data_IF_173288501869
#
_entry.id   IF_173288501869
#
_cell.length_a   1.000
_cell.length_b   1.000
_cell.length_c   1.000
_cell.angle_alpha   90.00
_cell.angle_beta   90.00
_cell.angle_gamma   90.00
#
_symmetry.space_group_name_H-M   'P 1'
#
loop_
_entity.id
_entity.type
_entity.pdbx_description
1 polymer ?
#
# COMPACT_ATOMS: atom_id res chain seq x y z
N UNK A 1 7.76 -31.71 -8.66
CA UNK A 1 7.92 -31.02 -9.79
C UNK A 1 7.42 -29.76 -10.20
N UNK A 2 8.22 -28.51 -10.30
CA UNK A 2 7.44 -27.64 -10.42
C UNK A 2 6.85 -27.36 -11.79
N UNK A 3 5.68 -26.83 -12.02
CA UNK A 3 4.93 -26.30 -12.81
C UNK A 3 5.77 -25.37 -13.73
N UNK A 4 5.66 -25.76 -15.06
CA UNK A 4 6.40 -24.77 -16.49
C UNK A 4 5.62 -23.47 -16.72
N UNK A 5 4.12 -23.15 -16.32
CA UNK A 5 3.05 -22.36 -16.27
C UNK A 5 3.87 -21.45 -16.12
N UNK A 6 3.56 -19.94 -16.99
CA UNK A 6 4.11 -18.95 -16.52
C UNK A 6 2.91 -18.34 -15.79
N UNK A 7 3.47 -17.80 -14.39
CA UNK A 7 2.95 -17.11 -13.12
C UNK A 7 1.73 -16.04 -13.72
N UNK A 8 0.42 -16.06 -13.37
CA UNK A 8 -0.57 -15.01 -13.54
C UNK A 8 -0.13 -13.97 -13.44
N UNK A 9 -0.25 -12.76 -13.80
CA UNK A 9 -0.36 -11.38 -13.45
C UNK A 9 -1.46 -10.87 -13.61
N UNK A 10 -1.27 -10.36 -12.28
CA UNK A 10 -2.38 -9.30 -11.46
C UNK A 10 -2.19 -8.06 -11.07
N UNK A 11 -3.20 -7.32 -11.05
CA UNK A 11 -2.61 -5.97 -10.45
C UNK A 11 -3.28 -5.85 -9.01
N UNK A 12 -1.97 -5.21 -8.56
CA UNK A 12 -2.08 -4.62 -7.17
C UNK A 12 -2.20 -3.23 -6.40
N UNK A 13 -2.83 -3.42 -5.50
CA UNK A 13 -3.06 -1.77 -5.19
C UNK A 13 -2.32 -1.38 -3.46
N UNK A 14 -1.02 -0.88 -3.39
CA UNK A 14 -0.28 -0.82 -2.91
C UNK A 14 -0.31 1.01 -2.06
N UNK A 15 -0.65 1.02 -0.81
CA UNK A 15 -0.95 2.20 0.03
C UNK A 15 0.50 2.43 0.17
N UNK A 16 0.96 3.73 0.11
CA UNK A 16 2.19 4.40 0.18
C UNK A 16 2.06 5.83 1.42
N UNK A 17 2.82 5.54 2.36
CA UNK A 17 2.78 7.06 3.44
C UNK A 17 4.30 7.18 4.36
N UNK A 18 4.57 8.36 5.19
CA UNK A 18 5.32 8.37 5.80
C UNK A 18 4.87 9.93 6.71
N UNK A 19 5.86 10.33 7.16
CA UNK A 19 5.68 11.49 8.26
C UNK A 19 6.47 11.96 8.75
N UNK A 20 7.54 11.47 8.58
CA UNK A 20 8.94 11.79 9.05
C UNK A 20 10.57 12.25 7.88
N UNK A 21 10.86 13.09 8.31
CA UNK A 21 12.32 13.61 7.72
C UNK A 21 11.38 14.67 5.99
N UNK A 22 12.52 14.22 5.33
CA UNK A 22 11.65 14.62 3.93
C UNK A 22 10.90 13.57 3.60
N UNK A 23 9.69 13.55 3.29
CA UNK A 23 8.42 13.17 3.31
C UNK A 23 8.66 12.23 1.84
N UNK A 24 8.24 13.49 1.12
CA UNK A 24 8.25 13.53 -0.66
C UNK A 24 9.61 12.45 -0.96
N UNK A 25 10.68 12.53 -0.46
CA UNK A 25 11.70 12.33 -0.85
C UNK A 25 12.04 10.74 -0.77
N UNK A 26 11.55 10.41 1.05
CA UNK A 26 10.94 8.77 1.05
C UNK A 26 10.04 8.33 0.11
N UNK A 27 9.22 8.66 -0.37
CA UNK A 27 8.30 8.26 -1.04
C UNK A 27 8.70 8.19 -2.29
N UNK A 28 9.01 9.55 -3.34
CA UNK A 28 9.73 9.34 -4.60
C UNK A 28 10.83 8.41 -4.79
N UNK A 29 11.65 8.06 -3.51
CA UNK A 29 12.46 6.91 -3.53
C UNK A 29 11.72 5.67 -3.67
N UNK A 30 10.90 5.33 -2.56
CA UNK A 30 10.27 4.55 -2.75
C UNK A 30 9.65 3.75 -3.86
N UNK A 31 8.96 4.60 -4.95
CA UNK A 31 8.66 4.75 -5.84
C UNK A 31 9.06 3.83 -7.10
N UNK A 32 10.83 5.09 -7.17
CA UNK A 32 11.84 4.67 -7.91
C UNK A 32 12.16 3.10 -7.72
N UNK A 33 12.55 2.34 -6.40
CA UNK A 33 12.53 1.09 -6.01
C UNK A 33 11.50 0.18 -6.29
N UNK A 34 10.22 -0.15 -5.92
CA UNK A 34 9.23 -0.45 -6.47
C UNK A 34 9.59 -0.91 -8.08
N UNK A 35 9.76 0.13 -9.07
CA UNK A 35 9.79 0.34 -10.17
C UNK A 35 10.88 -0.79 -10.94
N UNK A 36 12.12 -1.05 -9.81
CA UNK A 36 12.89 -1.37 -10.15
C UNK A 36 13.16 -3.18 -9.55
N UNK A 37 11.71 -3.16 -8.89
CA UNK A 37 12.03 -4.82 -8.40
C UNK A 37 11.71 -5.85 -9.84
N UNK A 38 12.26 -6.79 -9.28
CA UNK A 38 11.89 -7.79 -10.50
C UNK A 38 10.52 -8.60 -10.37
N UNK A 39 9.85 -8.61 -11.36
CA UNK A 39 8.18 -9.42 -11.79
C UNK A 39 7.08 -8.08 -11.00
N UNK A 40 7.99 -6.70 -10.92
CA UNK A 40 6.61 -5.64 -10.80
C UNK A 40 6.57 -4.68 -11.94
N UNK A 41 5.51 -4.19 -12.58
CA UNK A 41 5.51 -3.24 -13.27
C UNK A 41 4.56 -2.38 -12.52
N UNK A 42 5.14 -0.95 -12.25
CA UNK A 42 4.32 0.09 -11.52
C UNK A 42 3.36 0.87 -13.12
N UNK A 43 1.89 0.86 -13.01
CA UNK A 43 0.78 1.37 -13.90
C UNK A 43 0.74 2.72 -13.72
N UNK A 44 0.34 3.49 -12.32
CA UNK A 44 -0.15 4.30 -11.83
C UNK A 44 0.41 4.98 -10.67
N UNK A 45 0.53 5.84 -10.56
CA UNK A 45 1.42 6.37 -9.21
C UNK A 45 0.45 7.96 -8.54
N UNK A 46 -0.52 8.04 -7.63
CA UNK A 46 -1.26 9.36 -7.17
C UNK A 46 0.08 10.06 -6.95
N UNK A 47 -1.02 11.17 -6.88
CA UNK A 47 -0.44 12.48 -6.80
C UNK A 47 -0.31 12.39 -4.35
N UNK A 48 0.56 13.30 -4.52
CA UNK A 48 1.09 12.87 -2.56
C UNK A 48 -0.31 13.39 -1.67
N UNK A 49 -0.78 13.05 -1.17
CA UNK A 49 -1.93 13.67 -0.76
C UNK A 49 -1.79 13.82 1.41
N UNK A 50 -1.29 15.53 1.47
CA UNK A 50 -1.24 15.64 3.02
C UNK A 50 -2.37 15.30 3.78
N UNK A 51 -2.49 14.38 4.95
CA UNK A 51 -3.13 14.23 6.18
C UNK A 51 -2.68 14.23 7.34
N UNK A 52 -3.49 14.82 8.38
CA UNK A 52 -3.47 14.86 10.02
C UNK A 52 -2.85 13.60 9.89
N UNK A 53 -2.03 13.31 11.41
CA UNK A 53 -1.74 12.07 11.70
C UNK A 53 -2.79 11.91 12.79
N UNK A 54 -3.29 10.44 12.65
CA UNK A 54 -4.45 9.63 13.24
C UNK A 54 -3.91 8.97 14.09
N UNK A 55 -4.19 8.85 15.99
CA UNK A 55 -3.43 8.27 16.90
C UNK A 55 -1.80 8.67 17.26
N UNK A 56 -1.17 7.74 18.01
CA UNK A 56 0.54 8.17 17.99
C UNK A 56 0.44 9.41 19.22
N UNK A 57 1.72 10.04 19.01
CA UNK A 57 1.91 10.90 20.31
C UNK A 57 1.43 12.34 19.51
N UNK A 58 1.12 13.27 20.53
CA UNK A 58 0.73 14.56 20.43
C UNK A 58 1.70 15.32 19.71
N UNK A 59 1.32 16.06 18.91
CA UNK A 59 1.83 16.78 17.99
C UNK A 59 2.99 16.51 16.40
N UNK A 60 2.35 14.98 16.55
CA UNK A 60 3.31 14.42 15.24
C UNK A 60 2.95 14.72 13.87
N UNK A 61 3.86 14.82 13.07
CA UNK A 61 4.14 15.78 11.89
C UNK A 61 2.67 15.26 11.16
N UNK A 62 2.52 15.50 10.24
CA UNK A 62 1.47 15.25 9.09
C UNK A 62 2.13 14.16 8.13
N UNK A 63 1.24 13.39 7.64
CA UNK A 63 1.30 12.02 6.71
C UNK A 63 1.51 12.67 5.44
N UNK A 64 2.28 12.20 4.37
CA UNK A 64 2.07 12.49 2.86
C UNK A 64 2.04 10.69 2.70
N UNK A 65 0.57 10.98 2.30
CA UNK A 65 -0.02 8.81 2.00
C UNK A 65 -0.51 9.37 0.19
N UNK A 66 -0.05 8.27 -0.18
CA UNK A 66 -0.64 8.32 -1.91
C UNK A 66 -0.62 6.37 -1.94
N UNK A 67 -0.66 6.31 -3.45
CA UNK A 67 -1.29 4.83 -3.71
C UNK A 67 -0.67 4.66 -5.21
N UNK A 68 -0.26 3.27 -5.22
CA UNK A 68 0.28 2.95 -6.48
C UNK A 68 -0.58 1.56 -7.19
N UNK A 69 -0.65 1.65 -8.35
CA UNK A 69 -1.45 0.44 -8.73
C UNK A 69 -0.20 0.16 -9.69
N UNK A 70 -0.18 -1.31 -9.77
CA UNK A 70 1.32 -2.22 -10.30
C UNK A 70 0.35 -3.41 -10.96
N UNK A 71 1.12 -4.13 -12.16
CA UNK A 71 0.95 -5.48 -11.97
C UNK A 71 2.67 -6.39 -11.47
N UNK A 72 1.65 -7.43 -11.22
CA UNK A 72 3.00 -8.51 -10.84
C UNK A 72 2.66 -9.99 -11.35
N UNK A 73 3.61 -11.02 -11.26
CA UNK A 73 3.28 -12.39 -11.34
C UNK A 73 3.83 -12.86 -9.98
N UNK A 74 4.07 -11.97 -9.25
CA UNK A 74 4.59 -12.35 -7.53
C UNK A 74 3.66 -12.76 -6.80
N UNK A 75 3.71 -13.96 -5.74
CA UNK A 75 2.74 -14.22 -4.77
C UNK A 75 2.75 -12.95 -3.57
N UNK A 76 1.21 -12.99 -3.12
CA UNK A 76 1.03 -11.90 -2.28
C UNK A 76 2.31 -11.70 -1.56
N UNK A 77 2.71 -12.86 -0.67
CA UNK A 77 3.91 -13.25 -0.05
C UNK A 77 5.40 -12.86 -0.43
N UNK A 78 5.69 -12.82 -1.43
CA UNK A 78 6.57 -12.35 -2.33
C UNK A 78 6.71 -11.31 -2.55
N UNK A 79 5.62 -10.46 -2.66
CA UNK A 79 5.51 -8.87 -2.76
C UNK A 79 5.61 -8.35 -1.47
N UNK A 80 4.74 -8.85 -0.31
CA UNK A 80 5.11 -8.37 0.97
C UNK A 80 6.38 -7.85 1.21
N UNK A 81 6.90 -9.04 0.91
CA UNK A 81 8.51 -9.25 1.36
C UNK A 81 9.31 -8.19 1.01
N UNK A 82 8.93 -8.10 -0.42
CA UNK A 82 9.76 -7.06 -1.32
C UNK A 82 9.18 -5.23 -0.92
N UNK A 83 8.30 -5.10 -0.38
CA UNK A 83 7.86 -4.16 0.38
C UNK A 83 8.03 -3.74 1.45
N UNK A 84 8.49 -4.90 2.33
CA UNK A 84 8.82 -4.96 4.01
C UNK A 84 10.38 -4.31 3.89
N UNK A 85 10.99 -4.83 2.72
CA UNK A 85 12.70 -4.54 2.50
C UNK A 85 12.95 -3.12 1.83
N UNK A 86 11.82 -2.78 1.25
CA UNK A 86 12.13 -1.27 0.81
C UNK A 86 11.91 -0.21 2.33
N UNK A 87 10.74 -0.47 3.03
CA UNK A 87 10.62 -0.23 4.20
C UNK A 87 11.65 0.10 5.15
N UNK A 88 12.31 -0.80 5.26
CA UNK A 88 13.69 -1.52 5.81
C UNK A 88 14.88 -0.07 5.45
N UNK A 89 15.27 -0.12 4.27
CA UNK A 89 15.68 0.68 3.31
C UNK A 89 15.69 2.06 3.76
N UNK A 90 14.37 2.07 3.96
CA UNK A 90 14.05 3.71 4.33
C UNK A 90 14.22 4.12 6.13
N UNK A 91 14.35 2.99 6.62
CA UNK A 91 14.81 3.29 8.23
C UNK A 91 13.49 2.86 8.95
N UNK A 92 12.88 2.22 8.78
CA UNK A 92 11.55 1.68 9.29
C UNK A 92 12.07 0.60 10.39
N UNK A 93 11.78 0.73 11.52
CA UNK A 93 11.65 -0.17 12.38
C UNK A 93 10.74 -0.70 13.03
N UNK A 94 10.25 -1.75 12.90
CA UNK A 94 8.82 -2.30 14.01
C UNK A 94 9.54 -2.53 15.26
N UNK A 95 9.25 -1.35 16.20
CA UNK A 95 10.24 -1.75 17.73
C UNK A 95 8.57 -2.42 17.99
N UNK A 96 8.57 -3.46 18.76
CA UNK A 96 7.11 -4.42 19.20
C UNK A 96 6.89 -3.51 19.98
N UNK A 97 5.56 -3.42 20.05
CA UNK A 97 4.74 -2.96 20.97
C UNK A 97 4.06 -1.51 21.17
N UNK A 98 4.68 -1.18 19.75
CA UNK A 98 4.92 0.77 19.73
C UNK A 98 3.89 1.05 18.62
N UNK A 99 2.59 1.53 18.48
CA UNK A 99 1.83 1.60 17.26
C UNK A 99 1.48 2.99 17.35
N UNK A 100 1.12 3.31 15.73
CA UNK A 100 1.01 5.31 15.29
C UNK A 100 2.44 5.67 15.83
N UNK A 101 3.52 4.98 15.62
CA UNK A 101 4.49 5.90 15.64
C UNK A 101 4.87 6.27 14.57
N UNK A 102 5.27 7.70 14.41
CA UNK A 102 6.14 8.18 13.42
C UNK A 102 6.91 7.34 12.62
N UNK A 103 6.81 7.56 11.16
CA UNK A 103 7.52 6.31 10.09
C UNK A 103 7.91 7.38 9.41
N UNK A 104 9.17 7.01 8.62
CA UNK A 104 10.01 7.80 7.01
C UNK A 104 8.90 7.29 5.83
N UNK A 105 8.78 6.33 6.37
CA UNK A 105 7.41 5.15 4.95
C UNK A 105 6.99 3.98 5.97
N UNK A 106 5.84 3.90 5.15
CA UNK A 106 4.80 3.13 5.01
C UNK A 106 4.32 2.10 4.05
N UNK A 107 4.39 0.89 3.25
CA UNK A 107 4.00 0.76 2.54
C UNK A 107 2.97 -0.96 2.34
N UNK A 108 1.82 -0.52 2.48
CA UNK A 108 0.70 -1.48 2.60
C UNK A 108 0.16 -2.15 0.95
N UNK A 109 0.14 -3.16 1.41
CA UNK A 109 -0.57 -4.19 0.12
C UNK A 109 -2.15 -4.06 0.54
N UNK A 110 -2.88 -3.21 -0.61
CA UNK A 110 -4.13 -3.13 -0.48
C UNK A 110 -5.10 -4.35 -0.39
N UNK A 111 -4.52 -4.46 -2.03
CA UNK A 111 -5.19 -5.66 -2.89
C UNK A 111 -4.10 -6.11 -3.82
N UNK A 112 -4.49 -7.54 -4.05
CA UNK A 112 -3.94 -8.30 -5.11
C UNK A 112 -4.45 -9.12 -6.02
N UNK A 113 -5.41 -8.42 -7.59
CA UNK A 113 -6.54 -9.24 -8.33
C UNK A 113 -7.35 -9.49 -7.03
N UNK A 114 -8.15 -10.89 -7.07
CA UNK A 114 -9.45 -11.39 -6.08
C UNK A 114 -8.72 -12.21 -5.26
N UNK A 115 -7.30 -12.06 -4.85
CA UNK A 115 -7.11 -13.01 -4.09
C UNK A 115 -7.31 -12.76 -2.41
N UNK A 116 -7.47 -13.85 -1.36
CA UNK A 116 -8.54 -13.55 -0.19
C UNK A 116 -7.29 -14.33 0.35
N UNK A 117 -6.52 -13.42 1.60
CA UNK A 117 -5.72 -13.99 2.59
C UNK A 117 -6.10 -13.70 4.26
N UNK A 118 -6.00 -14.80 5.00
CA UNK A 118 -6.10 -13.98 6.52
C UNK A 118 -5.45 -14.54 6.94
N UNK A 119 -3.94 -14.42 7.35
CA UNK A 119 -2.81 -15.13 7.99
C UNK A 119 -2.23 -14.00 8.99
N UNK A 120 -1.79 -14.14 10.24
CA UNK A 120 -1.18 -12.99 11.05
C UNK A 120 -0.45 -11.85 10.37
N UNK A 121 0.07 -12.21 9.68
CA UNK A 121 1.03 -11.70 8.67
C UNK A 121 0.62 -10.63 7.36
N UNK A 122 -0.49 -11.20 6.76
CA UNK A 122 -0.85 -11.32 5.51
C UNK A 122 -2.27 -11.11 5.67
N UNK A 123 -3.42 -10.10 5.04
CA UNK A 123 -4.20 -10.28 5.35
C UNK A 123 -4.79 -9.57 3.68
N UNK A 124 -5.63 -9.55 2.87
CA UNK A 124 -6.04 -9.62 1.82
C UNK A 124 -7.29 -9.85 1.24
N UNK A 125 -8.03 -8.57 1.26
CA UNK A 125 -7.94 -7.46 1.11
C UNK A 125 -7.64 -6.34 2.18
N UNK A 126 -6.75 -5.66 2.44
CA UNK A 126 -6.60 -4.92 3.78
C UNK A 126 -7.83 -4.83 4.53
N UNK A 127 -7.88 -5.26 5.41
CA UNK A 127 -8.89 -5.57 6.86
C UNK A 127 -9.35 -4.00 6.73
N UNK A 128 -8.92 -3.40 6.94
CA UNK A 128 -9.80 -2.13 7.14
C UNK A 128 -9.66 -0.51 6.26
N UNK A 129 -9.57 -1.33 4.46
CA UNK A 129 -9.56 -0.67 3.60
C UNK A 129 -10.83 0.36 3.35
N UNK A 130 -11.96 -0.56 3.78
CA UNK A 130 -13.26 0.46 3.42
C UNK A 130 -13.51 2.11 4.34
N UNK A 131 -12.70 1.72 5.50
CA UNK A 131 -12.94 2.52 6.52
C UNK A 131 -11.86 3.68 6.26
N UNK A 132 -11.14 3.67 5.37
CA UNK A 132 -9.65 4.57 5.79
C UNK A 132 -9.86 5.86 4.02
N UNK A 133 -10.52 6.85 4.33
CA UNK A 133 -10.73 7.74 3.68
C UNK A 133 -9.69 7.88 2.86
N UNK A 134 -8.18 8.67 3.46
CA UNK A 134 -6.72 8.53 3.23
C UNK A 134 -6.08 7.60 2.55
N UNK A 135 -6.61 6.53 2.53
CA UNK A 135 -6.16 5.20 1.75
C UNK A 135 -7.04 5.23 0.32
N UNK A 136 -8.47 5.26 0.17
CA UNK A 136 -9.34 5.52 -0.76
C UNK A 136 -9.23 6.27 -1.80
N UNK A 137 -8.86 7.77 -0.75
CA UNK A 137 -9.13 9.14 -2.18
C UNK A 137 -7.80 8.60 -2.53
N UNK A 138 -6.33 8.65 -2.50
CA UNK A 138 -5.25 8.48 -3.56
C UNK A 138 -5.78 6.79 -4.61
N UNK A 139 -6.03 6.07 -3.83
CA UNK A 139 -6.20 4.89 -4.68
C UNK A 139 -7.54 5.09 -5.92
N UNK A 140 -8.53 5.81 -5.70
CA UNK A 140 -9.39 6.30 -6.14
C UNK A 140 -8.85 7.08 -7.47
N UNK A 141 -8.03 7.90 -6.77
CA UNK A 141 -7.32 8.86 -8.16
C UNK A 141 -7.04 7.99 -9.24
N UNK A 142 -6.16 7.05 -9.20
CA UNK A 142 -5.21 6.33 -10.06
C UNK A 142 -6.19 4.87 -10.70
N UNK A 143 -7.13 4.23 -9.38
CA UNK A 143 -7.66 2.95 -10.25
C UNK A 143 -9.15 3.45 -9.15
N UNK A 144 -9.57 3.74 -9.83
CA UNK A 144 -11.17 4.25 -9.30
C UNK A 144 -12.39 3.05 -9.77
N UNK A 145 -11.59 2.12 -10.43
CA UNK A 145 -12.27 0.91 -10.53
C UNK A 145 -11.62 -0.44 -10.09
N UNK A 146 -10.99 -0.65 -9.08
CA UNK A 146 -9.94 -1.30 -8.59
C UNK A 146 -11.40 -1.86 -7.48
N UNK A 147 -11.15 -2.91 -7.80
CA UNK A 147 -12.39 -3.70 -6.67
C UNK A 147 -12.33 -4.82 -5.62
N UNK A 148 -12.68 -3.91 -4.17
CA UNK A 148 -13.12 -5.24 -3.16
C UNK A 148 -13.06 -6.65 -3.43
N UNK A 149 -12.56 -7.88 -3.46
CA UNK A 149 -12.96 -9.15 -3.67
C UNK A 149 -14.28 -9.47 -3.21
N UNK A 150 -14.09 -8.94 -1.54
CA UNK A 150 -15.50 -9.11 -0.66
C UNK A 150 -16.84 -8.62 -0.95
N UNK A 151 -16.47 -7.20 -0.45
CA UNK A 151 -17.52 -6.08 -0.38
C UNK A 151 -18.06 -6.12 -1.97
N UNK A 152 -17.56 -6.11 -2.95
CA UNK A 152 -17.83 -6.12 -4.37
C UNK A 152 -17.84 -4.95 -4.93
N UNK A 153 -17.28 -3.85 -4.30
CA UNK A 153 -17.46 -2.50 -4.64
C UNK A 153 -16.19 -1.90 -4.93
N UNK A 154 -16.10 -1.20 -5.95
CA UNK A 154 -15.31 -0.17 -6.52
C UNK A 154 -14.54 1.01 -5.44
N UNK A 155 -13.62 0.94 -5.46
CA UNK A 155 -12.51 1.97 -4.64
C UNK A 155 -13.63 3.16 -4.85
N UNK A 156 -14.03 3.86 -6.25
CA UNK A 156 -14.50 5.07 -5.73
C UNK A 156 -15.85 5.34 -4.95
N UNK A 157 -17.00 3.72 -5.25
CA UNK A 157 -18.06 3.10 -4.33
C UNK A 157 -17.39 3.40 -2.39
N UNK A 158 -16.36 3.21 -2.31
CA UNK A 158 -16.15 2.79 -1.15
C UNK A 158 -15.91 4.54 -0.57
N UNK A 159 -15.37 5.12 -1.22
CA UNK A 159 -14.86 6.79 -0.95
C UNK A 159 -16.30 7.22 -0.71
N UNK A 160 -17.02 7.38 -1.54
CA UNK A 160 -18.16 7.58 -1.83
C UNK A 160 -18.66 7.48 -0.20
N UNK A 161 -18.74 6.52 0.14
CA UNK A 161 -19.44 6.13 1.28
C UNK A 161 -18.76 6.89 2.57
N UNK A 162 -17.92 7.12 2.75
CA UNK A 162 -17.28 7.98 3.92
C UNK A 162 -17.27 9.46 3.49
N UNK A 163 -17.45 10.06 2.50
CA UNK A 163 -17.63 11.52 1.86
C UNK A 163 -19.43 12.08 2.33
#
# INVERSE_FOLDING_TARGET
MRSTRPREVRRAAVAIGGNLGDRAAHLDGAVREIRALPGVRVLAVSRWHETEAVGGPAGSPRYLNGAILLETGLSARELLFALQGIERAHGRTRAAGIRDEPRTLDLDLLLLGDDRADEPDLRLPHPRLEERAFVLAPLAEIAPHARHPILRATAADLLAKLT
#
